data_IF_945295527317
#
_entry.id   IF_945295527317
#
_cell.length_a   1.000
_cell.length_b   1.000
_cell.length_c   1.000
_cell.angle_alpha   90.00
_cell.angle_beta   90.00
_cell.angle_gamma   90.00
#
_symmetry.space_group_name_H-M   'P 1'
#
loop_
_entity.id
_entity.type
_entity.pdbx_description
1 polymer ?
#
# COMPACT_ATOMS: atom_id res chain seq x y z
N UNK A 1 -12.38 -0.88 31.84
CA UNK A 1 -12.49 -0.47 30.64
C UNK A 1 -13.93 -0.19 30.31
N UNK A 2 -14.17 0.90 30.48
CA UNK A 2 -15.80 1.37 30.49
C UNK A 2 -16.27 1.45 28.60
N UNK A 3 -17.62 1.17 28.35
CA UNK A 3 -18.02 0.97 27.05
C UNK A 3 -17.32 2.20 26.16
N UNK A 4 -17.51 3.31 26.67
CA UNK A 4 -16.81 4.40 25.80
C UNK A 4 -15.10 4.50 25.36
N UNK A 5 -14.43 3.74 26.68
CA UNK A 5 -12.96 3.33 26.25
C UNK A 5 -12.46 2.56 25.23
N UNK A 6 -13.75 1.71 24.71
CA UNK A 6 -13.77 0.59 23.49
C UNK A 6 -14.10 1.00 22.46
N UNK A 7 -14.85 1.97 22.21
CA UNK A 7 -15.38 2.27 21.34
C UNK A 7 -14.42 3.50 20.46
N UNK A 8 -13.56 4.48 21.43
CA UNK A 8 -12.62 5.21 20.95
C UNK A 8 -11.13 4.25 20.77
N UNK A 9 -10.88 3.17 21.17
CA UNK A 9 -9.50 2.28 20.81
C UNK A 9 -9.98 1.67 19.30
N UNK A 10 -11.35 1.49 19.10
CA UNK A 10 -11.75 0.99 17.87
C UNK A 10 -11.73 1.91 16.53
N UNK A 11 -12.06 2.87 16.85
CA UNK A 11 -11.99 4.54 16.00
C UNK A 11 -10.13 4.74 16.18
N UNK A 12 -9.23 4.46 16.69
CA UNK A 12 -8.03 4.92 16.70
C UNK A 12 -7.56 3.73 15.80
N UNK A 13 -7.73 2.28 16.10
CA UNK A 13 -7.21 1.23 15.74
C UNK A 13 -7.91 1.19 13.69
N UNK A 14 -8.81 1.71 13.19
CA UNK A 14 -9.49 1.86 12.56
C UNK A 14 -8.74 3.01 11.46
N UNK A 15 -8.24 4.00 12.19
CA UNK A 15 -7.81 5.28 11.72
C UNK A 15 -5.97 4.98 11.48
N UNK A 16 -5.65 3.90 12.09
CA UNK A 16 -4.10 3.58 12.12
C UNK A 16 -3.84 2.80 11.38
N UNK A 17 -4.63 1.95 10.92
CA UNK A 17 -4.69 0.75 9.75
C UNK A 17 -4.95 1.54 8.84
N UNK A 18 -5.43 2.67 8.27
CA UNK A 18 -5.59 2.90 6.98
C UNK A 18 -4.29 3.47 6.92
N UNK A 19 -3.63 4.30 8.01
CA UNK A 19 -2.49 4.92 7.62
C UNK A 19 -1.36 3.99 7.49
N UNK A 20 -1.22 3.48 7.92
CA UNK A 20 0.02 2.04 7.73
C UNK A 20 -0.31 1.32 6.34
N UNK A 21 -1.54 1.43 5.74
CA UNK A 21 -1.72 0.61 4.92
C UNK A 21 -1.12 1.90 3.38
N UNK A 22 -1.27 3.04 3.76
CA UNK A 22 -0.80 4.26 2.69
C UNK A 22 0.55 4.80 2.99
N UNK A 23 1.03 4.12 3.99
CA UNK A 23 2.52 4.20 4.53
C UNK A 23 3.23 3.68 3.03
N UNK A 24 4.08 4.80 2.00
CA UNK A 24 4.84 4.30 1.40
C UNK A 24 6.36 4.36 2.15
N UNK A 25 6.82 2.90 1.74
CA UNK A 25 8.07 2.66 2.53
C UNK A 25 9.63 3.04 1.43
N UNK A 26 10.36 3.34 1.53
CA UNK A 26 11.54 3.77 0.47
C UNK A 26 11.98 2.74 -0.22
N UNK A 27 12.30 2.33 -0.96
CA UNK A 27 13.10 1.94 -1.84
C UNK A 27 11.58 0.31 -1.95
N UNK A 28 10.48 0.23 -1.88
CA UNK A 28 9.72 -0.36 -1.81
C UNK A 28 8.67 -0.16 -2.81
N UNK A 29 8.46 -0.58 -4.06
CA UNK A 29 7.61 -0.66 -5.09
C UNK A 29 6.05 -1.05 -4.34
N UNK A 30 4.86 -0.56 -4.40
CA UNK A 30 3.61 -1.45 -4.60
C UNK A 30 3.77 -2.75 -5.19
N UNK A 31 3.21 -3.56 -4.87
CA UNK A 31 2.58 -4.83 -6.19
C UNK A 31 1.93 -4.28 -6.95
N UNK A 32 1.76 -3.33 -7.11
CA UNK A 32 0.82 -2.70 -8.84
C UNK A 32 1.73 -2.08 -8.91
N UNK A 33 2.66 -1.34 -8.63
CA UNK A 33 3.84 -0.80 -9.43
C UNK A 33 5.00 -1.75 -9.92
N UNK A 34 4.96 -2.63 -9.35
CA UNK A 34 6.10 -3.82 -9.50
C UNK A 34 5.39 -4.82 -11.02
N UNK A 35 4.35 -4.58 -10.54
CA UNK A 35 3.56 -5.39 -12.38
C UNK A 35 3.81 -4.25 -13.41
N UNK A 36 3.19 -3.18 -13.23
CA UNK A 36 3.37 -2.11 -14.18
C UNK A 36 4.56 -2.04 -14.91
N UNK A 37 5.84 -1.96 -14.07
CA UNK A 37 7.37 -2.01 -14.33
C UNK A 37 7.83 -3.57 -14.79
N UNK A 38 6.59 -4.76 -14.45
CA UNK A 38 6.89 -5.58 -15.46
C UNK A 38 6.34 -5.58 -17.02
N UNK A 39 5.08 -5.25 -16.83
CA UNK A 39 4.28 -4.99 -17.80
C UNK A 39 5.12 -4.13 -19.23
N UNK A 40 5.62 -2.56 -18.56
CA UNK A 40 6.69 -1.97 -19.06
C UNK A 40 7.81 -2.37 -19.89
N UNK A 41 8.38 -3.39 -19.04
CA UNK A 41 9.84 -4.32 -19.74
C UNK A 41 9.68 -4.93 -20.79
N UNK A 42 7.92 -5.91 -20.44
CA UNK A 42 8.06 -6.67 -21.57
C UNK A 42 7.55 -5.86 -22.36
N UNK A 43 6.59 -5.01 -22.30
CA UNK A 43 6.08 -4.22 -23.64
C UNK A 43 7.77 -3.56 -24.53
N UNK A 44 8.91 -3.06 -23.37
CA UNK A 44 9.78 -2.37 -24.13
C UNK A 44 11.09 -3.60 -24.76
N UNK A 45 11.11 -4.65 -24.38
CA UNK A 45 11.73 -6.14 -24.55
C UNK A 45 11.83 -6.10 -26.11
N UNK A 46 10.28 -5.85 -26.64
CA UNK A 46 9.82 -7.02 -27.84
C UNK A 46 10.36 -6.17 -29.44
N UNK A 47 12.05 -5.78 -29.50
CA UNK A 47 12.52 -4.87 -29.90
C UNK A 47 12.50 -3.49 -30.84
N UNK A 48 13.27 -2.90 -29.95
CA UNK A 48 13.66 -1.58 -30.98
C UNK A 48 14.52 -1.44 -32.06
N UNK A 49 14.30 -2.46 -33.39
CA UNK A 49 15.05 -2.18 -34.61
C UNK A 49 13.97 -2.42 -35.58
#
# INVERSE_FOLDING_TARGET
>A
MGKGSKSRRFSQQSADSVKKHAERFPYRSTFTEAERKAEEADNHTLGGF
#
